data_IF_055103452407
#
_entry.id   IF_055103452407
#
_cell.length_a   1.000
_cell.length_b   1.000
_cell.length_c   1.000
_cell.angle_alpha   90.00
_cell.angle_beta   90.00
_cell.angle_gamma   90.00
#
_symmetry.space_group_name_H-M   'P 1'
#
loop_
_entity.id
_entity.type
_entity.pdbx_description
1 polymer ?
#
# COMPACT_ATOMS: atom_id res chain seq x y z
N UNK A 1 12.37 -0.82 6.82
CA UNK A 1 12.82 -2.38 6.57
C UNK A 1 12.54 -2.92 5.31
N UNK A 2 13.39 -2.83 4.11
CA UNK A 2 12.62 -3.09 2.67
C UNK A 2 12.34 -4.92 2.62
N UNK A 3 11.42 -4.78 2.49
CA UNK A 3 10.73 -6.86 2.74
C UNK A 3 10.67 -7.01 1.18
N UNK A 4 10.48 -8.02 0.75
CA UNK A 4 9.76 -8.62 -0.26
C UNK A 4 8.29 -8.46 -0.88
N UNK A 5 7.91 -7.45 -2.05
CA UNK A 5 6.84 -7.51 -2.06
C UNK A 5 5.69 -8.57 -1.55
N UNK A 6 6.21 -10.15 -2.04
CA UNK A 6 5.39 -10.95 -1.39
C UNK A 6 4.76 -11.47 0.03
N UNK A 7 5.84 -10.51 0.66
CA UNK A 7 5.64 -10.45 2.16
C UNK A 7 4.49 -9.57 2.46
N UNK A 8 4.67 -8.37 2.06
CA UNK A 8 3.76 -7.59 2.31
C UNK A 8 2.05 -7.63 1.89
N UNK A 9 2.16 -8.85 0.71
CA UNK A 9 0.84 -9.47 0.26
C UNK A 9 0.36 -10.51 0.75
N UNK A 10 1.13 -10.90 1.46
CA UNK A 10 0.48 -11.62 2.89
C UNK A 10 0.08 -11.26 3.78
N UNK A 11 0.81 -10.30 4.02
CA UNK A 11 0.51 -9.25 5.50
C UNK A 11 -0.84 -8.51 5.35
N UNK A 12 -1.08 -8.28 3.95
CA UNK A 12 -2.45 -7.28 3.69
C UNK A 12 -3.67 -8.51 3.96
N UNK A 13 -3.56 -10.00 3.07
CA UNK A 13 -4.50 -10.90 2.84
C UNK A 13 -4.65 -11.68 4.58
N UNK A 14 -3.42 -11.52 5.18
CA UNK A 14 -4.13 -11.86 6.73
C UNK A 14 -4.82 -11.00 7.38
N UNK A 15 -5.14 -9.51 7.21
CA UNK A 15 -6.31 -8.80 7.58
C UNK A 15 -7.38 -8.50 6.51
N UNK A 16 -7.52 -9.35 5.35
CA UNK A 16 -8.85 -9.05 4.68
C UNK A 16 -8.83 -8.60 3.50
N UNK A 17 -7.32 -7.58 3.55
CA UNK A 17 -7.29 -6.59 2.28
C UNK A 17 -6.81 -7.36 0.71
N UNK A 18 -6.85 -6.73 -0.44
CA UNK A 18 -6.84 -7.97 -1.59
C UNK A 18 -5.67 -7.12 -2.32
N UNK A 19 -4.54 -6.79 -2.25
CA UNK A 19 -3.15 -6.59 -2.89
C UNK A 19 -3.58 -7.01 -4.21
N UNK A 20 -3.43 -5.85 -5.27
CA UNK A 20 -3.21 -5.58 -6.90
C UNK A 20 -2.23 -4.99 -7.55
N UNK A 21 -1.84 -6.08 -8.48
CA UNK A 21 -0.86 -5.60 -9.33
C UNK A 21 -0.71 -4.05 -10.25
N UNK A 22 -1.39 -3.66 -9.69
CA UNK A 22 -1.92 -2.45 -10.62
C UNK A 22 -2.72 -1.20 -9.80
N UNK A 23 -2.21 0.05 -9.81
CA UNK A 23 -3.56 0.97 -9.27
C UNK A 23 -4.31 1.16 -10.58
N UNK A 24 -5.29 0.86 -9.55
CA UNK A 24 -6.86 0.70 -10.53
C UNK A 24 -7.85 1.74 -9.73
N UNK A 25 -8.61 2.03 -10.36
CA UNK A 25 -9.96 3.05 -9.85
C UNK A 25 -10.25 2.95 -8.75
N UNK A 26 -10.09 1.01 -8.14
CA UNK A 26 -10.95 0.58 -7.18
C UNK A 26 -10.04 0.31 -6.04
N UNK A 27 -8.74 0.52 -5.86
CA UNK A 27 -7.58 0.65 -5.15
C UNK A 27 -8.30 2.26 -4.06
N UNK A 28 -8.07 1.49 -3.15
CA UNK A 28 -8.06 2.77 -1.25
C UNK A 28 -7.13 3.09 -0.87
N UNK A 29 -5.93 2.32 -1.14
CA UNK A 29 -4.67 2.42 -0.26
C UNK A 29 -3.34 1.72 -1.28
N UNK A 30 -2.32 2.56 -1.50
CA UNK A 30 -1.16 2.33 -2.02
C UNK A 30 -0.20 2.38 -1.34
N UNK A 31 0.82 0.95 -1.10
CA UNK A 31 1.80 0.90 -0.38
C UNK A 31 3.15 0.87 -1.46
N UNK A 32 4.20 1.91 -1.07
CA UNK A 32 5.09 2.25 -1.85
C UNK A 32 6.89 1.89 -0.73
N UNK A 33 7.79 1.06 -1.55
CA UNK A 33 9.03 1.39 -1.07
C UNK A 33 9.44 2.77 -0.74
N UNK A 34 9.39 3.29 -2.06
CA UNK A 34 9.50 5.09 -2.64
C UNK A 34 8.58 5.64 -3.08
N UNK A 35 8.29 6.38 -1.95
CA UNK A 35 7.01 7.08 -2.86
C UNK A 35 7.73 8.54 -3.92
N UNK A 36 8.51 8.86 -4.09
CA UNK A 36 9.72 9.10 -5.18
C UNK A 36 9.82 8.77 -6.19
N UNK A 37 9.85 7.17 -6.37
CA UNK A 37 10.16 6.46 -7.70
C UNK A 37 8.35 6.28 -8.54
N UNK A 38 7.43 6.86 -7.72
CA UNK A 38 5.85 6.73 -8.46
C UNK A 38 5.97 8.01 -9.37
N UNK A 39 6.49 7.97 -10.25
CA UNK A 39 6.66 9.57 -11.03
C UNK A 39 5.48 9.78 -12.10
N UNK A 40 5.07 8.11 -12.35
CA UNK A 40 4.17 8.05 -13.17
C UNK A 40 2.51 7.34 -12.38
N UNK A 41 3.04 6.83 -11.20
CA UNK A 41 1.13 6.50 -10.46
C UNK A 41 1.12 7.24 -9.14
N UNK A 42 1.70 8.07 -8.81
CA UNK A 42 1.67 9.19 -7.52
C UNK A 42 0.23 10.13 -8.30
N UNK A 43 0.56 10.41 -9.15
CA UNK A 43 -0.16 11.91 -10.34
C UNK A 43 -1.87 11.22 -9.77
N UNK A 44 -1.79 10.04 -10.83
CA UNK A 44 -3.10 9.18 -10.38
C UNK A 44 -4.03 8.90 -8.96
N UNK A 45 -3.03 8.40 -8.18
CA UNK A 45 -2.91 8.19 -7.01
C UNK A 45 -3.81 9.51 -6.47
N UNK A 46 -2.79 10.52 -6.44
CA UNK A 46 -3.50 11.92 -5.47
C UNK A 46 -5.32 12.70 -6.51
N UNK A 47 -5.46 12.49 -7.73
CA UNK A 47 -6.31 12.73 -8.36
C UNK A 47 -7.13 11.56 -8.03
N UNK A 48 -7.11 10.37 -7.77
CA UNK A 48 -8.16 9.66 -7.09
C UNK A 48 -8.20 9.73 -5.39
N UNK A 49 -7.74 10.58 -5.14
CA UNK A 49 -7.57 10.78 -3.56
C UNK A 49 -7.29 9.36 -2.71
N UNK A 50 -6.71 8.76 -3.25
CA UNK A 50 -6.09 7.60 -2.97
C UNK A 50 -5.04 7.33 -2.14
N UNK A 51 -5.03 6.92 -0.52
CA UNK A 51 -3.79 7.26 0.16
C UNK A 51 -2.61 6.57 0.09
N UNK A 52 -1.76 7.21 0.20
CA UNK A 52 -0.18 6.06 -0.47
C UNK A 52 0.15 6.43 1.45
N UNK A 53 1.20 5.33 1.47
CA UNK A 53 1.59 5.08 2.90
C UNK A 53 2.79 4.09 2.13
N UNK A 54 3.93 4.36 3.18
CA UNK A 54 5.38 3.52 3.19
C UNK A 54 5.17 2.25 3.54
N UNK A 55 5.55 1.80 3.02
CA UNK A 55 6.16 0.31 3.76
C UNK A 55 5.92 -0.18 5.36
N UNK A 56 6.73 1.05 6.02
CA UNK A 56 6.84 1.27 7.68
C UNK A 56 5.66 1.67 8.32
N UNK A 57 5.27 2.52 7.36
CA UNK A 57 3.59 3.12 7.90
C UNK A 57 2.39 1.91 7.49
N UNK A 58 2.65 1.03 7.00
CA UNK A 58 1.74 -0.44 6.40
C UNK A 58 2.03 -1.12 7.51
N UNK A 59 3.14 -1.33 7.82
CA UNK A 59 3.49 -2.18 8.63
C UNK A 59 2.94 -1.90 10.38
N UNK A 60 2.83 -0.58 10.87
CA UNK A 60 2.05 0.06 12.02
C UNK A 60 0.79 -0.32 11.62
N UNK A 61 0.24 0.15 10.56
CA UNK A 61 -1.18 -0.18 10.60
C UNK A 61 -1.36 -1.60 11.21
N UNK A 62 -0.78 -2.35 10.24
CA UNK A 62 -0.77 -4.18 10.57
C UNK A 62 -1.03 -4.46 11.71
N UNK A 63 -0.01 -3.48 12.65
CA UNK A 63 0.04 -4.09 14.06
C UNK A 63 -0.42 -3.43 15.09
N UNK A 64 -0.95 -2.46 14.95
CA UNK A 64 -2.36 -1.92 15.88
C UNK A 64 -3.51 -3.05 16.00
N UNK A 65 -3.82 -3.41 17.13
CA UNK A 65 -4.66 -4.16 17.40
C UNK A 65 -5.81 -2.96 17.14
N UNK A 66 -7.08 -3.82 16.82
CA UNK A 66 -8.39 -3.14 16.15
C UNK A 66 -9.19 -3.24 17.74
N UNK A 67 -9.37 -2.27 18.24
CA UNK A 67 -9.87 -2.15 19.77
C UNK A 67 -11.08 -2.12 19.81
#
# INVERSE_FOLDING_TARGET
MREPRDVWERRARAVGLVPHPTVTKKVTLVVAADPDSLSGKARKVADHGITIVSEDGFGRLLSQPVG
#
